data_IF_480324764882
#
_entry.id   IF_480324764882
#
_cell.length_a   1.000
_cell.length_b   1.000
_cell.length_c   1.000
_cell.angle_alpha   90.00
_cell.angle_beta   90.00
_cell.angle_gamma   90.00
#
_symmetry.space_group_name_H-M   'P 1'
#
loop_
_entity.id
_entity.type
_entity.pdbx_description
1 polymer ?
#
# COMPACT_ATOMS: atom_id res chain seq x y z
N UNK A 1 7.58 -2.90 10.85
CA UNK A 1 8.06 -4.21 9.63
C UNK A 1 6.73 -4.44 8.69
N UNK A 2 7.22 -5.37 7.87
CA UNK A 2 6.72 -5.61 6.58
C UNK A 2 5.65 -6.48 6.49
N UNK A 3 4.78 -6.00 5.59
CA UNK A 3 3.38 -6.81 5.70
C UNK A 3 3.01 -6.23 3.81
N UNK A 4 1.72 -7.62 3.51
CA UNK A 4 0.97 -7.26 2.22
C UNK A 4 -0.21 -7.63 2.16
N UNK A 5 -0.90 -6.91 1.78
CA UNK A 5 -2.47 -7.23 1.72
C UNK A 5 -3.23 -6.76 0.25
N UNK A 6 -4.37 -7.76 0.20
CA UNK A 6 -5.09 -7.05 -1.19
C UNK A 6 -6.57 -6.62 -1.05
N UNK A 7 -6.52 -5.34 -1.49
CA UNK A 7 -7.88 -5.13 -1.68
C UNK A 7 -8.92 -5.05 -2.68
N UNK A 8 -10.25 -5.75 -2.28
CA UNK A 8 -11.23 -6.65 -2.67
C UNK A 8 -11.43 -5.49 -4.49
N UNK A 9 -11.35 -4.29 -4.33
CA UNK A 9 -12.08 -3.19 -5.26
C UNK A 9 -10.27 -2.41 -5.85
N UNK A 10 -9.86 -3.59 -6.86
CA UNK A 10 -8.42 -2.97 -7.05
C UNK A 10 -8.32 -1.72 -7.67
N UNK A 11 -9.71 -1.55 -8.59
CA UNK A 11 -9.48 -0.11 -9.40
C UNK A 11 -9.20 1.08 -8.38
N UNK A 12 -10.21 1.20 -7.11
CA UNK A 12 -10.04 2.47 -5.74
C UNK A 12 -8.64 1.85 -5.21
N UNK A 13 -8.16 1.45 -5.31
CA UNK A 13 -6.84 0.65 -4.54
C UNK A 13 -5.59 2.64 -4.52
N UNK A 14 -5.63 3.05 -5.57
CA UNK A 14 -4.54 4.39 -5.40
C UNK A 14 -5.39 5.12 -5.02
N UNK A 15 -6.77 5.61 -5.29
CA UNK A 15 -7.88 6.52 -4.82
C UNK A 15 -8.09 6.52 -3.17
N UNK A 16 -7.83 5.41 -2.67
CA UNK A 16 -7.93 5.20 -1.29
C UNK A 16 -6.82 5.35 -0.72
N UNK A 17 -5.54 4.89 -1.20
CA UNK A 17 -4.35 5.16 -0.69
C UNK A 17 -3.71 6.52 -0.48
N UNK A 18 -4.26 7.12 -1.50
CA UNK A 18 -4.18 8.97 -1.38
C UNK A 18 -5.26 9.49 -0.38
N UNK A 19 -5.85 8.70 0.40
CA UNK A 19 -6.78 9.24 1.52
C UNK A 19 -5.84 9.27 2.64
N UNK A 20 -4.96 8.18 3.01
CA UNK A 20 -4.26 8.59 4.12
C UNK A 20 -3.33 10.29 4.71
N UNK A 21 -3.47 10.30 5.93
CA UNK A 21 -2.91 11.22 6.51
C UNK A 21 -1.71 11.09 7.03
N UNK A 22 -1.84 9.64 8.08
CA UNK A 22 -0.45 9.55 8.82
C UNK A 22 0.40 8.77 8.08
N UNK A 23 -0.44 7.54 7.32
CA UNK A 23 0.58 6.61 6.62
C UNK A 23 0.66 7.52 5.25
N UNK A 24 2.65 7.20 4.65
CA UNK A 24 2.76 8.07 3.55
C UNK A 24 2.81 7.35 2.60
N UNK A 25 1.82 7.39 1.33
CA UNK A 25 2.29 6.94 0.30
C UNK A 25 3.07 7.53 -0.75
N UNK A 26 4.13 6.05 -0.20
CA UNK A 26 5.62 6.48 -1.17
C UNK A 26 6.27 4.91 -1.34
N UNK A 27 7.37 4.99 -2.30
CA UNK A 27 7.92 3.67 -3.14
C UNK A 27 9.25 3.46 -1.93
N UNK A 28 9.62 4.23 -0.86
CA UNK A 28 10.22 3.93 0.08
C UNK A 28 9.96 2.68 1.10
N UNK A 29 10.91 2.04 2.09
CA UNK A 29 10.84 1.45 3.12
C UNK A 29 11.49 1.26 3.73
N UNK A 30 11.42 0.71 5.22
CA UNK A 30 12.12 0.73 6.47
C UNK A 30 12.29 1.63 7.32
N UNK A 31 11.84 2.78 7.35
CA UNK A 31 12.02 4.37 7.85
C UNK A 31 11.24 4.34 9.42
N UNK A 32 11.34 5.08 10.03
CA UNK A 32 10.35 5.05 11.41
C UNK A 32 9.28 5.79 10.95
N UNK A 33 9.03 6.14 10.07
CA UNK A 33 7.97 6.64 9.92
C UNK A 33 6.83 5.02 8.51
N UNK A 34 5.42 5.53 8.52
CA UNK A 34 5.08 4.28 8.05
C UNK A 34 4.59 4.79 6.55
N UNK A 35 4.75 3.44 5.62
CA UNK A 35 5.26 3.86 4.39
C UNK A 35 3.92 2.84 3.57
N UNK A 36 3.05 3.31 2.97
CA UNK A 36 2.24 2.33 2.03
C UNK A 36 2.97 2.77 0.54
N UNK A 37 2.96 1.84 -0.43
CA UNK A 37 2.88 1.60 -1.72
C UNK A 37 1.41 0.71 -2.46
N UNK A 38 1.30 1.02 -3.88
CA UNK A 38 0.90 0.01 -4.72
C UNK A 38 1.87 -0.49 -5.61
N UNK A 39 2.21 -1.97 -5.76
CA UNK A 39 3.54 -2.07 -6.60
C UNK A 39 2.79 -1.73 -7.83
N UNK A 40 1.65 -2.38 -8.24
CA UNK A 40 0.99 -2.65 -9.78
C UNK A 40 0.90 -1.28 -10.33
N UNK A 41 1.18 -0.14 -10.01
CA UNK A 41 1.30 1.63 -10.63
C UNK A 41 2.65 2.16 -9.92
N UNK A 42 3.19 1.43 -9.12
CA UNK A 42 4.47 2.32 -8.78
C UNK A 42 5.75 1.77 -9.23
N UNK A 43 6.63 1.06 -8.24
CA UNK A 43 7.67 0.64 -8.23
C UNK A 43 7.79 -0.59 -9.55
N UNK A 44 6.36 -1.24 -10.11
CA UNK A 44 6.22 -2.15 -11.00
C UNK A 44 5.61 -1.83 -12.23
N UNK A 45 5.28 -0.63 -12.40
CA UNK A 45 4.24 -0.09 -13.40
C UNK A 45 5.26 -0.77 -14.83
N UNK A 46 6.79 -0.68 -14.57
CA UNK A 46 6.89 -1.01 -16.16
C UNK A 46 6.96 -2.34 -16.17
N UNK A 47 6.38 -3.25 -15.70
CA UNK A 47 6.68 -4.36 -16.24
C UNK A 47 4.92 -5.03 -16.64
N UNK A 48 5.20 -5.40 -17.39
CA UNK A 48 4.26 -6.24 -18.30
C UNK A 48 2.64 -6.97 -17.19
N UNK A 49 1.67 -6.68 -17.14
CA UNK A 49 0.31 -7.01 -16.31
C UNK A 49 0.46 -9.04 -15.88
N UNK A 50 0.85 -9.25 -16.76
CA UNK A 50 0.35 -11.10 -17.08
C UNK A 50 2.11 -11.44 -16.18
N UNK A 51 3.34 -10.66 -16.31
CA UNK A 51 4.43 -10.49 -15.79
C UNK A 51 4.23 -10.39 -14.17
N UNK A 52 3.81 -9.45 -14.06
CA UNK A 52 3.37 -9.13 -12.37
C UNK A 52 2.74 -10.16 -11.54
N UNK A 53 1.51 -10.36 -12.47
CA UNK A 53 0.39 -11.33 -11.67
C UNK A 53 1.43 -12.86 -11.94
N UNK A 54 1.98 -13.38 -12.39
CA UNK A 54 3.27 -14.78 -12.31
C UNK A 54 3.77 -14.51 -10.93
N UNK A 55 4.11 -12.97 -10.50
CA UNK A 55 4.66 -12.89 -9.14
C UNK A 55 3.89 -12.66 -8.18
N UNK A 56 2.32 -12.49 -8.50
CA UNK A 56 1.66 -12.55 -6.68
C UNK A 56 1.59 -10.93 -7.21
N UNK A 57 1.99 -10.17 -8.13
CA UNK A 57 1.92 -8.12 -7.98
C UNK A 57 0.47 -8.18 -8.73
N UNK A 58 -0.82 -8.65 -7.79
CA UNK A 58 -2.00 -7.99 -8.37
C UNK A 58 -2.33 -6.52 -8.93
N UNK A 59 -3.19 -5.99 -9.67
CA UNK A 59 -4.00 -4.68 -9.19
C UNK A 59 -4.62 -4.05 -7.82
N UNK A 60 -4.96 -5.23 -7.14
CA UNK A 60 -5.06 -4.76 -5.49
C UNK A 60 -4.11 -5.05 -4.73
N UNK A 61 -3.12 -5.38 -5.08
CA UNK A 61 -2.08 -5.55 -3.61
C UNK A 61 -1.52 -4.04 -3.31
N UNK A 62 -1.35 -4.23 -2.17
CA UNK A 62 -0.86 -3.06 -1.11
C UNK A 62 0.64 -4.06 -0.58
N UNK A 63 1.46 -3.27 -0.33
CA UNK A 63 2.46 -3.13 0.63
C UNK A 63 2.61 -2.23 1.63
N UNK A 64 2.61 -2.39 3.21
CA UNK A 64 3.08 -1.88 4.22
C UNK A 64 4.03 -2.06 4.71
N UNK A 65 4.89 -0.54 4.58
CA UNK A 65 6.26 -0.75 5.73
C UNK A 65 5.63 0.02 6.92
N UNK A 66 5.66 -0.86 8.17
CA UNK A 66 4.93 -0.41 9.48
C UNK A 66 5.89 0.59 10.33
N UNK A 67 6.04 1.79 10.46
CA UNK A 67 7.16 2.25 11.24
C UNK A 67 6.74 2.19 12.45
N UNK A 68 7.14 3.15 13.58
CA UNK A 68 7.04 3.73 14.80
C UNK A 68 6.07 4.49 15.24
N UNK A 69 4.59 5.01 14.76
CA UNK A 69 3.76 5.27 15.24
C UNK A 69 2.83 4.72 16.13
N UNK A 70 2.38 5.38 16.68
CA UNK A 70 0.95 4.85 17.94
C UNK A 70 0.33 3.59 17.23
N UNK A 71 0.39 2.51 17.04
CA UNK A 71 -0.60 1.62 16.16
C UNK A 71 -2.36 1.71 16.57
N UNK A 72 -2.54 3.01 17.01
CA UNK A 72 -3.86 3.21 17.17
C UNK A 72 -4.34 3.63 16.19
N UNK A 73 -3.38 4.79 15.59
CA UNK A 73 -3.58 6.03 14.56
C UNK A 73 -3.17 5.58 13.30
N UNK A 74 -2.35 4.56 13.41
CA UNK A 74 -2.36 3.79 12.49
C UNK A 74 -3.72 3.16 11.77
N UNK A 75 -4.34 2.26 12.47
CA UNK A 75 -5.77 1.80 12.54
C UNK A 75 -6.71 2.77 12.24
N UNK A 76 -6.52 3.87 12.89
CA UNK A 76 -7.59 5.17 12.54
C UNK A 76 -7.37 5.70 11.19
N UNK A 77 -5.93 6.09 10.97
CA UNK A 77 -5.85 6.16 9.22
C UNK A 77 -6.26 5.04 8.14
N UNK A 78 -5.71 3.92 8.25
CA UNK A 78 -6.18 3.13 7.69
C UNK A 78 -7.91 2.86 7.30
N UNK A 79 -8.46 2.84 8.77
CA UNK A 79 -9.97 2.85 8.50
C UNK A 79 -10.69 3.72 8.38
N UNK A 80 -10.09 5.17 7.84
CA UNK A 80 -10.52 6.12 7.48
C UNK A 80 -10.55 6.02 6.15
N UNK A 81 -9.27 5.78 5.53
CA UNK A 81 -8.72 5.64 4.15
C UNK A 81 -9.68 4.58 3.21
N UNK A 82 -9.96 3.05 4.22
CA UNK A 82 -10.04 1.79 3.57
C UNK A 82 -11.39 1.21 3.85
N UNK A 83 -12.15 1.97 4.85
CA UNK A 83 -13.44 1.25 5.43
C UNK A 83 -14.52 1.63 5.02
#
# INVERSE_FOLDING_TARGET
GMLSFELRDAAKVVERLRRLEVIVLAESLGGVESLIEHPASMTHASVPKEQREKQGITDGLVRFSVGLEDPADLQEDLQRALG
#
